data_IF_123890256950
#
_entry.id   IF_123890256950
#
_cell.length_a   1.000
_cell.length_b   1.000
_cell.length_c   1.000
_cell.angle_alpha   90.00
_cell.angle_beta   90.00
_cell.angle_gamma   90.00
#
_symmetry.space_group_name_H-M   'P 1'
#
loop_
_entity.id
_entity.type
_entity.pdbx_description
1 polymer ?
#
# COMPACT_ATOMS: atom_id res chain seq x y z
N UNK A 1 -9.30 19.38 -7.95
CA UNK A 1 -9.35 19.41 -9.11
C UNK A 1 -8.93 20.67 -9.54
N UNK A 2 -9.65 22.26 -9.13
CA UNK A 2 -9.92 23.46 -9.87
C UNK A 2 -8.63 24.52 -9.38
N UNK A 3 -7.56 24.15 -8.37
CA UNK A 3 -6.72 25.50 -8.39
C UNK A 3 -5.52 25.01 -9.63
N UNK A 4 -5.32 24.32 -9.97
CA UNK A 4 -4.17 23.84 -10.82
C UNK A 4 -4.29 24.29 -12.03
N UNK A 5 -5.51 23.90 -12.65
CA UNK A 5 -5.97 24.72 -13.93
C UNK A 5 -5.85 26.49 -14.05
N UNK A 6 -5.81 26.96 -12.83
CA UNK A 6 -5.40 28.21 -12.48
C UNK A 6 -4.50 29.16 -12.91
N UNK A 7 -3.41 27.81 -12.43
CA UNK A 7 -2.01 28.24 -12.31
C UNK A 7 -1.21 27.47 -13.57
N UNK A 8 -1.68 27.35 -14.54
CA UNK A 8 -1.43 26.70 -15.60
C UNK A 8 -0.09 25.28 -15.62
N UNK A 9 -0.19 24.75 -13.96
CA UNK A 9 0.43 23.67 -13.48
C UNK A 9 -0.33 22.21 -13.71
N UNK A 10 0.61 21.58 -14.36
CA UNK A 10 -0.08 20.22 -14.26
C UNK A 10 -0.44 19.49 -13.12
N UNK A 11 -1.25 18.80 -12.74
CA UNK A 11 -1.40 18.38 -10.91
C UNK A 11 -0.72 17.16 -10.88
N UNK A 12 0.19 17.68 -9.84
CA UNK A 12 0.87 16.00 -9.25
C UNK A 12 0.38 14.76 -9.75
N UNK A 13 1.79 14.25 -10.22
CA UNK A 13 1.25 12.50 -10.76
C UNK A 13 0.49 12.03 -9.75
N UNK A 14 -0.13 11.05 -10.17
CA UNK A 14 -0.71 10.11 -8.98
C UNK A 14 -0.32 8.98 -8.26
N UNK A 15 -0.07 9.02 -7.19
CA UNK A 15 1.08 8.02 -6.42
C UNK A 15 0.61 6.57 -7.36
N UNK A 16 2.09 5.79 -7.44
CA UNK A 16 1.95 4.63 -8.54
C UNK A 16 1.57 3.74 -7.56
N UNK A 17 0.74 3.48 -6.37
CA UNK A 17 0.23 2.10 -5.72
C UNK A 17 1.57 1.64 -5.16
N UNK A 18 3.10 1.20 -5.67
CA UNK A 18 3.71 0.64 -5.69
C UNK A 18 3.92 0.81 -3.86
N UNK A 19 4.19 -0.47 -3.59
CA UNK A 19 5.07 0.09 -2.18
C UNK A 19 5.75 -1.36 -1.47
N UNK A 20 7.01 -0.83 -1.22
CA UNK A 20 8.00 -1.95 -1.40
C UNK A 20 8.53 -2.42 0.00
N UNK A 21 8.09 -3.26 1.27
CA UNK A 21 8.88 -2.49 2.53
C UNK A 21 10.05 -3.97 2.24
N UNK A 22 11.00 -3.56 2.70
CA UNK A 22 12.09 -4.74 3.45
C UNK A 22 11.61 -4.77 4.47
N UNK A 23 11.11 -5.88 5.08
CA UNK A 23 10.92 -6.40 6.89
C UNK A 23 12.04 -7.51 7.14
N UNK A 24 12.10 -7.70 8.53
CA UNK A 24 12.93 -8.37 9.18
C UNK A 24 12.06 -10.14 8.53
N UNK A 25 13.07 -11.29 8.44
CA UNK A 25 12.27 -12.51 7.91
C UNK A 25 11.57 -12.82 8.94
N UNK A 26 11.51 -12.85 10.15
CA UNK A 26 10.44 -13.70 10.59
C UNK A 26 9.54 -12.48 10.80
N UNK A 27 8.84 -11.37 10.93
CA UNK A 27 8.33 -10.62 10.78
C UNK A 27 7.33 -10.88 9.78
N UNK A 28 8.20 -11.07 8.45
CA UNK A 28 7.52 -11.60 7.20
C UNK A 28 7.03 -12.88 7.15
N UNK A 29 7.65 -13.93 7.81
CA UNK A 29 6.99 -15.06 8.03
C UNK A 29 5.60 -15.42 8.88
N UNK A 30 5.80 -14.50 10.10
CA UNK A 30 4.31 -14.29 10.50
C UNK A 30 3.24 -13.90 10.05
N UNK A 31 3.54 -12.61 9.34
CA UNK A 31 2.36 -12.08 8.20
C UNK A 31 2.18 -12.92 7.31
N UNK A 32 2.89 -13.76 5.96
CA UNK A 32 2.72 -14.71 5.32
C UNK A 32 1.35 -15.95 5.82
N UNK A 33 1.91 -15.90 7.37
CA UNK A 33 0.63 -17.31 7.97
C UNK A 33 -0.55 -16.46 7.89
N UNK A 34 -0.35 -15.20 8.67
CA UNK A 34 -1.89 -14.32 9.18
C UNK A 34 -2.56 -14.42 7.54
N UNK A 35 -1.95 -14.10 6.42
CA UNK A 35 -2.66 -13.61 5.36
C UNK A 35 -3.08 -14.95 5.12
N UNK A 36 -3.07 -16.31 5.37
CA UNK A 36 -3.03 -17.40 3.97
C UNK A 36 -3.90 -17.89 5.09
N UNK A 37 -4.05 -17.84 6.32
CA UNK A 37 -4.93 -18.41 7.53
C UNK A 37 -6.37 -17.40 7.41
N UNK A 38 -6.23 -16.56 6.86
CA UNK A 38 -7.89 -15.34 6.13
C UNK A 38 -7.78 -15.29 4.79
N UNK A 39 -7.31 -16.43 3.89
CA UNK A 39 -7.80 -16.79 2.81
C UNK A 39 -6.69 -15.51 2.24
N UNK A 40 -6.35 -14.45 2.26
CA UNK A 40 -6.02 -13.69 1.49
C UNK A 40 -4.58 -13.47 1.25
N UNK A 41 -4.39 -13.19 0.00
CA UNK A 41 -2.73 -12.43 -0.57
C UNK A 41 -1.85 -11.97 0.60
N UNK A 42 -0.72 -11.97 0.64
CA UNK A 42 -0.07 -11.08 1.67
C UNK A 42 -0.15 -10.10 1.05
N UNK A 43 -0.04 -8.85 0.37
CA UNK A 43 -0.05 -8.08 -0.49
C UNK A 43 -1.66 -7.52 -0.22
N UNK A 44 -2.67 -8.36 -0.29
CA UNK A 44 -4.07 -7.76 0.11
C UNK A 44 -4.24 -7.50 1.95
N UNK A 45 -3.81 -8.71 2.77
CA UNK A 45 -3.88 -8.44 4.12
C UNK A 45 -2.64 -7.40 4.45
N UNK A 46 -1.55 -7.04 3.69
CA UNK A 46 -0.69 -5.98 4.04
C UNK A 46 -1.70 -4.46 3.68
N UNK A 47 -2.42 -4.66 2.35
CA UNK A 47 -3.00 -3.38 2.02
C UNK A 47 -4.22 -3.19 3.39
N UNK A 48 -5.04 -4.25 3.77
CA UNK A 48 -5.82 -3.85 4.50
C UNK A 48 -5.45 -3.29 6.13
N UNK A 49 -4.18 -4.06 6.74
CA UNK A 49 -3.65 -3.60 7.69
C UNK A 49 -3.55 -2.21 7.49
N UNK A 50 -2.63 -1.80 6.46
CA UNK A 50 -1.84 -0.77 6.21
C UNK A 50 -3.22 0.75 5.88
N UNK A 51 -4.54 0.12 5.37
CA UNK A 51 -5.68 1.01 5.15
C UNK A 51 -6.40 1.66 6.92
N UNK A 52 -5.92 0.75 7.91
CA UNK A 52 -6.81 1.09 8.89
C UNK A 52 -5.72 1.72 9.92
N UNK A 53 -4.66 2.28 9.35
CA UNK A 53 -3.42 3.13 9.98
C UNK A 53 -3.52 4.86 10.20
#
# INVERSE_FOLDING_TARGET
MAHCAATGKQPNKPYSGKFVLRLDPAVHARLAIKAQASGKSLNQFAAEVLSQA
#
